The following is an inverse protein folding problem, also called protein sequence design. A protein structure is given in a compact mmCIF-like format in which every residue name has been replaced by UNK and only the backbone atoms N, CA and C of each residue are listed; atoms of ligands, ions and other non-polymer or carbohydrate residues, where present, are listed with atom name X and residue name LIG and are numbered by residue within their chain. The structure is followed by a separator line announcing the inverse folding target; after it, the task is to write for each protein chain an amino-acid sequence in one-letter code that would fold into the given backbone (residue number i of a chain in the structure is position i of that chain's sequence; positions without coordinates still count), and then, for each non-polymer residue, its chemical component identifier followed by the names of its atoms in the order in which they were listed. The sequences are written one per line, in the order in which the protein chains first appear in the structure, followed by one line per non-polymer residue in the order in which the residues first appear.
data_IF_800724766565
#
_entry.id   IF_800724766565
#
_cell.length_a   1.000
_cell.length_b   1.000
_cell.length_c   1.000
_cell.angle_alpha   90.00
_cell.angle_beta   90.00
_cell.angle_gamma   90.00
#
_symmetry.space_group_name_H-M   'P 1'
#
loop_
_entity.id
_entity.type
_entity.pdbx_description
1 polymer ?
#
# COMPACT_ATOMS: atom_id res chain seq x y z
N UNK A 1 70.23 24.25 -38.68
CA UNK A 1 69.07 23.07 -39.00
C UNK A 1 68.88 22.10 -37.73
N UNK A 2 69.50 21.71 -36.60
CA UNK A 2 69.90 21.04 -35.64
C UNK A 2 68.62 21.44 -35.17
N UNK A 3 68.74 22.79 -34.34
CA UNK A 3 67.76 23.07 -33.53
C UNK A 3 66.42 23.40 -34.09
N UNK A 4 66.07 23.51 -35.25
CA UNK A 4 64.97 23.89 -35.69
C UNK A 4 64.29 22.71 -35.64
N UNK A 5 65.06 21.40 -36.59
CA UNK A 5 64.41 20.05 -36.33
C UNK A 5 64.09 19.08 -34.63
N UNK A 6 64.77 19.59 -33.61
CA UNK A 6 64.74 19.72 -32.41
C UNK A 6 63.12 20.39 -32.00
N UNK A 7 63.23 21.31 -32.42
CA UNK A 7 61.57 22.33 -31.58
C UNK A 7 60.71 21.46 -32.26
N UNK A 8 60.91 21.24 -34.07
CA UNK A 8 59.06 20.79 -34.16
C UNK A 8 59.30 19.19 -33.55
N UNK A 9 60.44 18.44 -33.60
CA UNK A 9 60.21 17.47 -32.48
C UNK A 9 59.91 17.26 -31.13
N UNK A 10 60.16 18.41 -30.32
CA UNK A 10 59.20 18.49 -29.08
C UNK A 10 57.95 18.82 -29.44
N UNK A 11 57.02 19.82 -30.16
CA UNK A 11 56.54 19.83 -30.58
C UNK A 11 55.36 18.93 -30.70
N UNK A 12 55.79 18.20 -31.74
CA UNK A 12 54.92 16.95 -31.92
C UNK A 12 54.75 16.12 -31.07
N UNK A 13 56.04 15.90 -30.16
CA UNK A 13 55.52 14.86 -28.51
C UNK A 13 54.85 15.46 -28.02
N UNK A 14 54.96 16.85 -27.12
CA UNK A 14 53.79 17.93 -26.83
C UNK A 14 52.61 17.36 -27.63
N UNK A 15 52.05 17.57 -28.39
CA UNK A 15 51.00 17.41 -29.32
C UNK A 15 50.35 15.88 -28.98
N UNK A 16 51.43 14.98 -29.29
CA UNK A 16 51.26 13.61 -28.91
C UNK A 16 50.36 13.08 -27.97
N UNK A 17 51.47 14.11 -26.98
CA UNK A 17 51.02 13.71 -25.57
C UNK A 17 49.69 14.40 -24.77
N UNK A 18 49.16 15.49 -25.36
CA UNK A 18 48.34 16.15 -24.77
C UNK A 18 46.83 15.59 -25.77
N UNK A 19 47.18 14.90 -27.14
CA UNK A 19 45.86 14.11 -27.57
C UNK A 19 46.03 12.78 -27.05
N UNK A 20 47.12 12.44 -26.63
CA UNK A 20 46.67 10.90 -25.51
C UNK A 20 45.59 11.36 -24.39
N UNK A 21 46.54 12.30 -23.53
CA UNK A 21 46.05 12.73 -22.38
C UNK A 21 44.14 13.12 -22.51
N UNK A 22 43.55 13.83 -23.73
CA UNK A 22 42.33 14.15 -24.30
C UNK A 22 41.73 12.81 -24.31
N UNK A 23 42.23 11.97 -25.31
CA UNK A 23 41.91 10.66 -25.31
C UNK A 23 41.74 10.01 -24.07
N UNK A 24 42.43 9.92 -22.96
CA UNK A 24 42.59 9.30 -21.80
C UNK A 24 40.88 9.19 -20.99
N UNK A 25 41.05 11.14 -21.30
CA UNK A 25 40.13 11.77 -20.03
C UNK A 25 38.65 11.64 -20.49
N UNK A 26 38.38 11.44 -22.47
CA UNK A 26 37.32 11.13 -23.03
C UNK A 26 36.92 9.90 -22.77
N UNK A 27 37.55 8.83 -22.07
CA UNK A 27 37.21 7.54 -22.08
C UNK A 27 36.57 7.32 -20.64
N UNK A 28 37.62 8.04 -19.51
CA UNK A 28 37.71 8.20 -18.49
C UNK A 28 35.39 8.83 -18.03
N UNK A 29 35.56 10.09 -18.44
CA UNK A 29 34.58 10.60 -18.64
C UNK A 29 33.02 10.01 -19.23
N UNK A 30 33.41 9.28 -20.44
CA UNK A 30 32.61 8.23 -20.61
C UNK A 30 31.73 7.39 -19.83
N UNK A 31 33.01 6.56 -19.45
CA UNK A 31 32.82 5.40 -18.63
C UNK A 31 32.22 6.08 -17.06
N UNK A 32 32.45 7.17 -16.43
CA UNK A 32 31.82 7.56 -15.78
C UNK A 32 30.34 8.24 -15.91
N UNK A 33 29.85 8.53 -16.50
CA UNK A 33 28.94 8.99 -17.58
C UNK A 33 27.79 7.43 -17.47
N UNK A 34 28.18 6.60 -17.86
CA UNK A 34 27.29 5.73 -18.49
C UNK A 34 27.53 4.35 -16.65
N UNK A 35 28.27 4.61 -15.89
CA UNK A 35 28.06 4.17 -15.05
C UNK A 35 26.85 5.13 -13.82
N UNK A 36 26.93 6.34 -13.94
CA UNK A 36 26.35 7.09 -13.47
C UNK A 36 24.71 6.56 -14.03
N UNK A 37 24.64 6.35 -15.48
CA UNK A 37 23.10 6.12 -16.02
C UNK A 37 22.80 4.57 -15.11
N UNK A 38 23.55 3.68 -15.41
CA UNK A 38 23.44 2.69 -15.00
C UNK A 38 22.55 2.35 -13.48
N UNK A 39 23.31 3.47 -12.50
CA UNK A 39 23.14 3.14 -11.08
C UNK A 39 22.27 4.14 -10.70
N UNK A 40 21.91 5.09 -11.33
CA UNK A 40 20.16 6.09 -11.50
C UNK A 40 19.38 4.83 -11.94
N UNK A 41 19.50 4.42 -13.06
CA UNK A 41 18.39 3.35 -13.36
C UNK A 41 18.07 1.69 -12.16
N UNK A 42 19.06 1.66 -11.81
CA UNK A 42 18.82 1.01 -10.67
C UNK A 42 18.31 1.33 -9.75
N UNK A 43 18.65 2.49 -9.18
CA UNK A 43 17.82 3.27 -7.70
C UNK A 43 16.60 3.68 -8.17
N UNK A 44 16.29 3.68 -9.64
CA UNK A 44 14.57 4.06 -10.03
C UNK A 44 14.09 3.17 -9.96
N UNK A 45 14.76 2.01 -10.49
CA UNK A 45 13.61 0.68 -10.65
C UNK A 45 13.72 0.41 -9.13
N UNK A 46 14.38 0.10 -8.07
CA UNK A 46 14.64 -0.62 -6.70
C UNK A 46 13.58 0.57 -6.01
N UNK A 47 13.50 1.88 -6.34
CA UNK A 47 12.35 2.85 -5.61
C UNK A 47 10.98 2.71 -6.48
N UNK A 48 11.05 2.39 -7.06
CA UNK A 48 9.60 1.77 -7.85
C UNK A 48 9.05 0.36 -7.23
N UNK A 49 9.85 -0.41 -7.55
CA UNK A 49 9.83 -1.88 -6.59
C UNK A 49 9.30 -1.61 -5.59
N UNK A 50 10.10 -1.04 -4.30
CA UNK A 50 9.73 -0.44 -2.75
C UNK A 50 8.46 -0.23 -2.68
N UNK A 51 8.16 0.59 -4.00
CA UNK A 51 6.92 1.82 -3.39
C UNK A 51 5.55 0.97 -3.70
N UNK A 52 5.54 -0.01 -4.68
CA UNK A 52 4.61 -0.99 -5.38
C UNK A 52 4.35 -2.13 -4.58
N UNK A 53 5.18 -2.70 -4.02
CA UNK A 53 5.14 -3.54 -3.20
C UNK A 53 4.75 -3.35 -1.25
N UNK A 54 5.08 -2.02 -1.33
CA UNK A 54 4.56 -1.48 0.43
C UNK A 54 3.11 -1.23 -0.34
N UNK A 55 2.67 -0.83 -1.05
CA UNK A 55 1.30 0.03 -1.61
C UNK A 55 0.47 -1.67 -1.38
N UNK A 56 1.03 -2.51 -2.74
CA UNK A 56 -0.02 -3.63 -2.26
C UNK A 56 0.11 -4.49 -1.40
N UNK A 57 1.34 -4.17 -0.19
CA UNK A 57 1.16 -5.30 1.11
C UNK A 57 0.00 -4.17 1.92
N UNK A 58 -0.02 -2.92 1.78
CA UNK A 58 -1.19 -2.23 2.35
C UNK A 58 -2.38 -2.44 1.97
N UNK A 59 -2.59 -2.65 0.67
CA UNK A 59 -3.77 -2.67 -0.03
C UNK A 59 -4.67 -4.84 0.42
N UNK A 60 -3.73 -5.24 0.14
CA UNK A 60 -3.96 -6.76 0.42
C UNK A 60 -3.96 -7.46 1.50
N UNK A 61 -3.22 -6.98 2.52
CA UNK A 61 -2.70 -7.17 3.95
C UNK A 61 -2.93 -6.55 5.02
N UNK A 62 -4.14 -5.31 4.37
CA UNK A 62 -3.94 -4.30 5.64
C UNK A 62 -2.61 -3.78 6.33
N UNK A 63 -1.24 -3.87 6.00
CA UNK A 63 -0.11 -3.71 6.74
C UNK A 63 -0.35 -2.07 6.30
N UNK A 64 -0.17 -1.50 7.58
CA UNK A 64 0.09 0.17 7.46
C UNK A 64 2.06 0.12 7.97
N UNK A 65 2.41 0.66 6.59
CA UNK A 65 3.75 0.92 6.89
C UNK A 65 4.34 1.67 8.14
N UNK A 66 5.20 1.48 8.81
CA UNK A 66 5.73 2.17 10.13
C UNK A 66 6.09 3.96 9.71
N UNK A 67 5.82 4.62 11.00
CA UNK A 67 6.54 5.90 10.62
C UNK A 67 8.28 6.12 10.22
N UNK A 68 8.76 5.26 10.64
CA UNK A 68 10.17 5.31 10.36
C UNK A 68 10.21 4.91 8.54
N UNK A 69 9.54 4.32 8.42
CA UNK A 69 9.69 3.92 6.40
C UNK A 69 9.05 5.32 5.48
N UNK A 70 8.62 6.07 6.36
CA UNK A 70 7.93 7.04 5.72
C UNK A 70 9.24 8.05 4.54
N UNK A 71 10.13 8.31 5.19
CA UNK A 71 10.99 8.62 4.41
C UNK A 71 11.78 8.45 2.98
N UNK A 72 11.83 6.84 3.75
CA UNK A 72 12.42 6.08 1.97
C UNK A 72 10.88 6.05 1.43
N UNK A 73 10.00 5.84 1.73
CA UNK A 73 8.92 5.65 0.67
C UNK A 73 8.62 6.92 -0.30
N UNK A 74 8.60 8.24 0.62
CA UNK A 74 8.54 9.68 0.17
C UNK A 74 9.91 9.64 -1.14
N UNK A 75 11.36 9.50 -0.93
CA UNK A 75 12.51 8.95 -1.25
C UNK A 75 12.08 8.35 -2.25
N UNK A 76 11.90 7.41 -2.57
CA UNK A 76 11.07 6.03 -3.71
C UNK A 76 9.89 6.69 -4.53
N UNK A 77 9.28 7.66 -4.18
CA UNK A 77 7.99 8.72 -4.71
C UNK A 77 8.45 9.41 -6.02
N UNK A 78 10.08 10.08 -5.24
CA UNK A 78 11.02 11.12 -5.91
C UNK A 78 11.57 10.83 -6.66
N UNK A 79 12.07 9.36 -6.77
CA UNK A 79 13.00 8.62 -7.71
C UNK A 79 12.63 8.17 -8.93
N UNK A 80 11.08 7.79 -8.06
CA UNK A 80 10.15 6.76 -9.38
C UNK A 80 10.04 7.86 -10.39
N UNK A 81 9.36 9.34 -10.10
CA UNK A 81 9.22 10.49 -11.13
C UNK A 81 7.63 9.60 -11.28
N UNK A 82 7.51 10.30 -13.06
CA UNK A 82 5.77 9.52 -13.29
C UNK A 82 5.66 8.22 -13.21
N UNK A 83 6.61 7.25 -13.19
CA UNK A 83 6.41 6.16 -12.77
C UNK A 83 5.38 5.49 -11.63
N UNK A 84 5.78 6.47 -10.25
CA UNK A 84 5.15 6.16 -9.07
C UNK A 84 3.99 7.58 -8.72
N UNK A 85 3.78 8.14 -9.80
CA UNK A 85 2.42 9.23 -9.66
C UNK A 85 1.16 8.87 -9.02
N UNK A 86 0.79 7.47 -9.86
CA UNK A 86 0.11 7.11 -9.08
C UNK A 86 -0.51 6.72 -7.43
N UNK A 87 0.73 6.53 -7.20
CA UNK A 87 1.47 6.09 -5.52
C UNK A 87 1.09 7.26 -4.57
N UNK A 88 0.63 8.91 -5.22
CA UNK A 88 0.53 9.34 -4.43
C UNK A 88 -0.68 9.60 -3.31
N UNK A 89 -1.32 8.91 -3.74
CA UNK A 89 -2.52 8.84 -2.15
C UNK A 89 -2.66 7.78 -1.64
N UNK A 90 -1.73 6.55 -1.94
CA UNK A 90 -0.79 5.69 -0.97
C UNK A 90 0.03 6.61 0.29
N UNK A 91 0.74 7.22 -0.41
CA UNK A 91 1.51 8.39 0.66
C UNK A 91 0.76 9.29 1.52
N UNK A 92 -0.01 9.84 0.89
CA UNK A 92 -1.04 10.74 1.43
C UNK A 92 -1.57 10.63 2.72
N UNK A 93 -2.35 8.74 2.42
CA UNK A 93 -2.91 8.00 3.46
C UNK A 93 -1.87 7.66 4.58
N UNK A 94 -0.92 7.38 4.43
CA UNK A 94 0.43 6.96 4.98
C UNK A 94 0.92 8.05 6.42
N UNK A 95 1.20 9.69 5.52
CA UNK A 95 0.94 10.90 6.25
C UNK A 95 -0.16 11.11 7.39
N UNK A 96 -1.29 11.12 7.09
CA UNK A 96 -2.34 11.22 7.60
C UNK A 96 -2.97 10.05 8.85
N UNK A 97 -2.28 8.96 8.88
CA UNK A 97 -2.31 8.00 9.69
C UNK A 97 -1.35 8.20 10.94
N UNK A 98 -0.03 8.32 10.09
CA UNK A 98 1.11 9.17 10.78
C UNK A 98 1.26 10.34 11.74
N UNK A 99 -0.22 11.28 12.09
CA UNK A 99 -0.36 12.41 12.04
C UNK A 99 0.61 13.57 11.57
N UNK A 100 1.00 13.41 10.17
CA UNK A 100 1.89 14.21 9.29
C UNK A 100 0.70 15.03 8.34
N UNK A 101 -0.45 15.46 8.69
CA UNK A 101 -1.63 16.31 7.70
C UNK A 101 -0.91 17.60 6.68
N UNK A 102 0.29 18.05 6.61
CA UNK A 102 0.50 19.22 6.09
C UNK A 102 1.21 18.13 4.56
N UNK A 103 2.11 17.27 5.20
CA UNK A 103 2.46 16.14 4.42
C UNK A 103 1.50 15.41 3.19
N UNK A 104 0.58 14.81 3.82
CA UNK A 104 -0.71 14.09 3.35
C UNK A 104 -1.24 14.77 2.63
N UNK A 105 -1.58 15.90 3.21
CA UNK A 105 -2.44 17.15 2.40
C UNK A 105 -1.89 17.19 0.50
N UNK A 106 -0.41 17.97 1.13
CA UNK A 106 0.42 17.89 -0.26
C UNK A 106 0.89 16.64 -1.26
N UNK A 107 0.73 15.74 -0.81
CA UNK A 107 0.33 14.20 -1.74
C UNK A 107 -1.14 14.04 -2.10
N UNK A 108 -2.00 14.53 -1.18
CA UNK A 108 -3.14 14.23 -2.10
C UNK A 108 -3.55 15.68 -3.10
N UNK A 109 -3.24 16.59 -3.18
CA UNK A 109 -3.06 17.70 -4.14
C UNK A 109 -2.38 16.90 -5.02
N UNK A 110 -1.34 16.27 -5.01
CA UNK A 110 -0.40 15.48 -6.01
C UNK A 110 -1.12 14.35 -6.82
N UNK A 111 -2.30 13.78 -6.09
CA UNK A 111 -2.83 12.83 -6.37
C UNK A 111 -4.01 12.91 -7.02
N UNK A 112 -4.57 14.47 -6.54
CA UNK A 112 -5.48 14.93 -7.37
C UNK A 112 -5.32 15.68 -8.86
N UNK A 113 -4.09 16.29 -8.75
CA UNK A 113 -3.63 16.95 -10.41
C UNK A 113 -3.53 15.91 -10.96
N UNK A 114 -2.80 14.38 -10.54
CA UNK A 114 -2.22 13.24 -11.53
C UNK A 114 -3.36 12.16 -12.49
N UNK A 115 -4.42 12.96 -11.43
CA UNK A 115 -6.03 12.12 -12.40
C UNK A 115 -6.24 11.08 -12.68
N UNK A 116 -5.27 9.85 -11.91
CA UNK A 116 -6.07 8.47 -12.00
C UNK A 116 -5.65 7.88 -10.74
N UNK A 117 -6.10 7.19 -10.10
CA UNK A 117 -5.85 6.62 -8.91
C UNK A 117 -5.80 6.96 -7.79
N UNK A 118 -6.77 8.36 -7.82
CA UNK A 118 -7.81 8.13 -6.22
C UNK A 118 -8.56 7.20 -6.06
N UNK A 119 -7.85 5.45 -5.86
CA UNK A 119 -8.96 5.06 -5.24
C UNK A 119 -9.69 5.42 -4.18
N UNK A 120 -10.72 6.22 -4.23
CA UNK A 120 -11.19 6.56 -2.85
C UNK A 120 -11.39 5.16 -2.25
N UNK A 121 -11.15 5.33 -1.01
CA UNK A 121 -11.30 3.86 0.26
C UNK A 121 -12.79 3.15 -0.07
N UNK A 122 -12.24 2.01 -0.95
CA UNK A 122 -13.50 1.42 -1.50
C UNK A 122 -15.05 1.02 -0.34
N UNK A 123 -15.88 1.33 -1.17
CA UNK A 123 -17.20 1.48 0.13
C UNK A 123 -17.12 0.42 0.97
N UNK A 124 -16.42 -0.73 0.57
CA UNK A 124 -15.85 -1.61 1.80
C UNK A 124 -15.29 -0.95 2.53
N UNK A 125 -13.98 -0.21 2.67
CA UNK A 125 -13.06 0.27 3.44
C UNK A 125 -13.59 1.35 4.74
N UNK A 126 -14.60 1.92 3.68
CA UNK A 126 -15.50 3.39 4.27
C UNK A 126 -16.10 2.93 4.98
N UNK A 127 -17.20 1.84 5.02
CA UNK A 127 -17.77 0.72 6.09
C UNK A 127 -16.97 0.60 7.12
N UNK A 128 -15.99 -0.32 7.20
CA UNK A 128 -15.33 -0.86 7.81
C UNK A 128 -14.79 -0.05 8.53
N UNK A 129 -13.93 1.32 8.33
CA UNK A 129 -13.88 2.71 9.38
C UNK A 129 -15.19 2.87 10.07
N UNK A 130 -16.02 2.94 9.62
CA UNK A 130 -17.43 3.67 10.06
C UNK A 130 -17.97 2.76 11.07
N UNK A 131 -18.12 1.65 11.01
CA UNK A 131 -18.39 0.50 11.92
C UNK A 131 -17.03 0.22 13.13
N UNK A 132 -15.33 0.76 13.14
CA UNK A 132 -14.88 0.93 13.73
C UNK A 132 -15.20 1.87 14.81
N UNK A 133 -15.44 3.09 13.85
CA UNK A 133 -15.02 4.19 15.00
C UNK A 133 -16.53 4.39 15.57
N UNK A 134 -17.64 4.07 15.13
CA UNK A 134 -18.73 3.75 16.30
C UNK A 134 -18.38 2.74 16.86
N UNK A 135 -17.98 1.69 17.06
CA UNK A 135 -17.66 0.62 18.12
C UNK A 135 -16.82 1.36 19.01
N UNK A 136 -15.94 2.19 18.84
CA UNK A 136 -15.06 3.14 19.32
C UNK A 136 -15.74 3.84 20.77
N UNK A 137 -16.61 4.45 19.41
CA UNK A 137 -17.67 5.45 20.25
C UNK A 137 -18.57 4.84 21.21
N UNK A 138 -18.77 3.35 21.12
CA UNK A 138 -20.65 2.83 21.85
C UNK A 138 -21.70 3.13 21.40
N UNK A 139 -21.41 3.40 20.16
CA UNK A 139 -22.79 3.73 19.13
C UNK A 139 -22.98 2.75 18.44
N UNK A 140 -23.23 1.54 19.29
CA UNK A 140 -23.95 0.08 18.57
C UNK A 140 -24.88 0.56 17.79
N UNK A 141 -26.04 1.29 17.84
CA UNK A 141 -27.05 1.28 16.44
C UNK A 141 -26.17 1.64 15.36
N UNK A 142 -25.38 2.67 15.07
CA UNK A 142 -24.72 3.10 14.31
C UNK A 142 -23.54 2.08 13.24
N UNK A 143 -22.98 1.63 14.19
CA UNK A 143 -22.40 0.14 14.29
C UNK A 143 -23.05 -1.18 13.49
N UNK A 144 -24.39 -1.31 13.92
CA UNK A 144 -25.27 -2.64 13.32
C UNK A 144 -25.62 -2.21 11.68
N UNK A 145 -26.16 -0.20 11.66
CA UNK A 145 -26.30 -0.01 10.31
C UNK A 145 -25.60 -0.03 9.41
N UNK A 146 -24.05 0.06 10.10
CA UNK A 146 -23.13 -0.08 8.80
C UNK A 146 -22.61 -0.81 8.71
N UNK A 147 -22.81 -2.22 9.19
CA UNK A 147 -22.58 -3.83 9.23
C UNK A 147 -23.46 -3.97 8.15
N UNK A 148 -24.86 -3.57 8.89
CA UNK A 148 -25.53 -4.26 7.44
C UNK A 148 -25.78 -3.48 6.28
N UNK A 149 -25.22 -2.67 6.34
CA UNK A 149 -24.82 -2.06 4.59
C UNK A 149 -23.60 -2.71 4.04
N UNK A 150 -22.38 -2.99 5.13
CA UNK A 150 -21.30 -4.03 4.58
C UNK A 150 -21.73 -5.44 4.00
N UNK A 151 -22.70 -6.00 4.76
CA UNK A 151 -23.22 -7.01 4.10
C UNK A 151 -24.12 -7.42 3.14
N UNK A 152 -24.97 -6.13 2.46
CA UNK A 152 -25.86 -5.88 1.54
C UNK A 152 -24.68 -5.65 0.09
N UNK A 153 -23.68 -5.20 0.52
CA UNK A 153 -22.20 -4.87 -0.44
C UNK A 153 -21.72 -6.09 -0.36
N UNK A 154 -21.14 -7.01 0.74
CA UNK A 154 -21.03 -8.42 0.28
C UNK A 154 -21.40 -9.68 -0.03
N UNK A 155 -23.09 -9.40 0.14
CA UNK A 155 -23.86 -10.10 -0.78
C UNK A 155 -24.12 -10.08 -2.14
N UNK A 156 -23.74 -8.87 -2.64
CA UNK A 156 -23.88 -8.72 -4.04
C UNK A 156 -22.94 -9.13 -5.39
N UNK A 157 -21.81 -10.04 -4.70
CA UNK A 157 -20.80 -10.09 -5.11
C UNK A 157 -20.05 -11.53 -4.52
N UNK A 158 -19.97 -12.46 -5.28
CA UNK A 158 -19.44 -14.01 -4.93
C UNK A 158 -18.15 -13.95 -4.53
N UNK A 159 -17.48 -12.92 -4.67
CA UNK A 159 -16.15 -12.50 -4.73
C UNK A 159 -15.40 -12.34 -3.29
N UNK A 160 -16.30 -12.03 -2.16
CA UNK A 160 -16.19 -11.71 -0.94
C UNK A 160 -16.84 -13.50 0.14
N UNK A 161 -16.81 -14.20 0.16
CA UNK A 161 -17.29 -15.04 1.28
C UNK A 161 -16.71 -15.19 2.62
N UNK A 162 -15.75 -14.51 2.79
CA UNK A 162 -14.97 -14.35 4.07
C UNK A 162 -15.10 -13.05 4.79
N UNK A 163 -15.45 -12.00 3.72
CA UNK A 163 -15.97 -10.79 3.98
C UNK A 163 -17.76 -10.65 4.82
N UNK A 164 -18.76 -11.73 3.81
CA UNK A 164 -19.84 -11.53 4.16
C UNK A 164 -19.68 -12.35 5.64
N UNK A 165 -19.00 -13.47 5.99
CA UNK A 165 -18.73 -14.24 7.05
C UNK A 165 -18.99 -13.47 8.45
N UNK A 166 -17.68 -12.96 8.47
CA UNK A 166 -17.24 -12.16 9.63
C UNK A 166 -18.58 -10.91 9.60
N UNK A 167 -18.77 -9.74 8.61
CA UNK A 167 -20.21 -9.40 8.84
C UNK A 167 -20.94 -9.48 9.42
N UNK A 168 -21.36 -10.87 9.29
CA UNK A 168 -22.52 -11.10 10.12
C UNK A 168 -22.56 -11.78 10.82
N UNK A 169 -21.48 -12.37 11.55
CA UNK A 169 -20.85 -12.23 12.54
C UNK A 169 -21.03 -11.24 14.08
N UNK A 170 -20.46 -9.92 12.96
CA UNK A 170 -20.33 -8.93 14.29
C UNK A 170 -21.71 -8.29 13.75
N UNK A 171 -22.56 -8.70 13.39
CA UNK A 171 -24.36 -8.06 13.15
C UNK A 171 -24.75 -8.96 14.05
N UNK A 172 -23.81 -10.15 14.51
CA UNK A 172 -25.31 -11.17 15.76
C UNK A 172 -24.72 -10.54 17.25
N UNK A 173 -23.14 -10.23 16.75
CA UNK A 173 -22.44 -9.85 18.58
C UNK A 173 -23.33 -8.47 19.11
N UNK A 174 -23.16 -7.72 17.54
CA UNK A 174 -23.69 -6.45 18.02
C UNK A 174 -25.23 -6.15 18.43
N UNK A 175 -26.37 -6.86 17.60
CA UNK A 175 -26.93 -7.10 18.43
C UNK A 175 -27.36 -8.14 19.27
N UNK A 176 -26.87 -8.64 19.79
CA UNK A 176 -26.54 -9.13 21.16
C UNK A 176 -26.32 -8.22 22.22
N UNK A 177 -25.61 -7.12 21.82
CA UNK A 177 -25.33 -6.18 22.91
C UNK A 177 -26.63 -5.45 22.75
N UNK A 178 -27.70 -5.09 21.94
CA UNK A 178 -28.42 -4.46 21.82
C UNK A 178 -30.04 -5.42 22.21
N UNK A 179 -29.86 -5.95 22.45
CA UNK A 179 -31.01 -7.33 23.00
C UNK A 179 -31.90 -7.57 21.81
N UNK A 180 -31.17 -7.56 20.57
CA UNK A 180 -32.53 -8.39 19.87
C UNK A 180 -31.93 -9.53 18.91
N UNK A 181 -32.94 -9.89 18.34
CA UNK A 181 -33.20 -11.03 17.95
C UNK A 181 -32.24 -11.53 17.18
N UNK A 182 -31.35 -12.40 16.88
CA UNK A 182 -30.39 -13.08 16.21
C UNK A 182 -30.23 -14.32 15.52
N UNK A 183 -31.70 -15.19 15.47
CA UNK A 183 -32.14 -16.50 14.97
C UNK A 183 -31.67 -16.03 13.26
N UNK A 184 -32.62 -15.18 12.79
CA UNK A 184 -32.22 -15.36 11.53
C UNK A 184 -30.88 -15.09 11.01
N UNK A 185 -30.25 -13.98 11.31
CA UNK A 185 -28.86 -13.64 11.34
C UNK A 185 -27.74 -15.24 11.23
N UNK A 186 -28.24 -16.15 12.37
CA UNK A 186 -27.43 -17.23 12.62
C UNK A 186 -27.97 -18.14 11.90
N UNK A 187 -28.81 -18.55 11.41
CA UNK A 187 -29.07 -19.64 10.52
C UNK A 187 -28.78 -18.92 9.24
N UNK A 188 -28.80 -17.89 8.61
CA UNK A 188 -27.92 -17.52 7.38
C UNK A 188 -26.49 -17.67 7.81
N UNK A 189 -25.75 -17.18 9.06
CA UNK A 189 -24.13 -17.84 8.92
C UNK A 189 -23.75 -18.94 9.03
N UNK A 190 -24.99 -20.37 9.20
CA UNK A 190 -24.65 -21.31 9.01
C UNK A 190 -24.46 -21.73 7.57
N UNK A 191 -25.36 -21.08 6.60
CA UNK A 191 -25.42 -21.92 5.14
C UNK A 191 -23.98 -21.29 4.57
N UNK A 192 -23.24 -20.09 4.90
CA UNK A 192 -22.04 -19.63 4.27
C UNK A 192 -20.68 -21.04 4.47
N UNK A 193 -20.17 -21.27 3.24
CA UNK A 193 -19.07 -22.11 3.50
C UNK A 193 -17.82 -22.13 4.60
N UNK A 194 -17.82 -20.85 4.71
CA UNK A 194 -16.85 -21.33 5.96
C UNK A 194 -17.39 -20.89 7.79
N UNK A 195 -18.75 -21.69 7.75
CA UNK A 195 -19.06 -21.92 9.40
C UNK A 195 -18.82 -23.37 9.50
N UNK A 196 -18.42 -24.48 8.64
CA UNK A 196 -18.14 -25.63 9.37
C UNK A 196 -16.48 -25.86 9.39
N UNK A 197 -15.35 -25.05 8.58
CA UNK A 197 -14.43 -24.49 8.78
C UNK A 197 -14.20 -24.26 10.40
N UNK A 198 -15.02 -23.22 10.41
CA UNK A 198 -14.64 -22.26 11.54
C UNK A 198 -15.48 -23.32 13.41
N UNK A 199 -16.18 -23.76 12.72
CA UNK A 199 -17.06 -25.11 13.45
C UNK A 199 -15.90 -26.04 14.05
N UNK A 200 -14.92 -26.60 12.80
CA UNK A 200 -13.78 -27.58 12.98
C UNK A 200 -13.03 -26.74 13.70
N UNK A 201 -12.37 -25.82 13.82
CA UNK A 201 -11.25 -25.34 14.11
C UNK A 201 -11.52 -25.03 15.65
N UNK A 202 -12.87 -24.69 16.35
CA UNK A 202 -12.42 -24.54 17.97
C UNK A 202 -13.28 -26.17 18.12
N UNK A 203 -13.51 -27.40 17.16
CA UNK A 203 -14.20 -28.26 18.11
C UNK A 203 -13.80 -28.87 19.12
N UNK A 204 -12.34 -29.12 19.15
CA UNK A 204 -11.46 -29.10 20.85
C UNK A 204 -11.42 -27.89 21.78
N UNK A 205 -11.93 -26.83 21.42
CA UNK A 205 -12.22 -25.76 22.57
C UNK A 205 -13.43 -25.49 23.05
N UNK A 206 -13.44 -24.68 23.88
CA UNK A 206 -14.80 -24.84 24.64
C UNK A 206 -16.31 -23.65 24.00
N UNK A 207 -15.52 -23.28 22.74
CA UNK A 207 -16.30 -21.74 22.35
C UNK A 207 -16.70 -22.09 20.87
N UNK A 208 -17.69 -22.79 20.13
CA UNK A 208 -17.96 -22.77 18.99
C UNK A 208 -19.30 -22.08 18.80
N UNK A 209 -19.54 -21.44 17.08
CA UNK A 209 -20.82 -20.65 17.32
C UNK A 209 -22.03 -21.32 17.70
N UNK A 210 -22.20 -22.83 17.21
CA UNK A 210 -23.28 -23.40 17.85
C UNK A 210 -23.11 -23.27 19.20
N UNK A 211 -22.24 -23.89 19.72
CA UNK A 211 -22.44 -23.62 20.81
C UNK A 211 -22.74 -22.04 21.76
N UNK A 212 -22.52 -21.30 21.48
CA UNK A 212 -22.36 -19.68 21.97
C UNK A 212 -24.31 -19.13 21.08
N UNK A 213 -24.48 -19.15 20.11
CA UNK A 213 -25.45 -18.81 19.52
C UNK A 213 -26.63 -19.81 19.24
N UNK A 214 -26.38 -20.99 19.12
CA UNK A 214 -27.04 -22.45 19.00
C UNK A 214 -27.81 -22.41 20.19
N UNK A 215 -28.43 -21.78 20.93
CA UNK A 215 -29.24 -21.99 22.24
C UNK A 215 -30.42 -21.82 21.83
N UNK A 216 -31.71 -22.91 21.67
CA UNK A 216 -32.72 -22.89 21.62
C UNK A 216 -33.29 -22.03 22.72
N UNK A 217 -34.42 -21.07 23.04
CA UNK A 217 -35.06 -20.85 23.40
C UNK A 217 -36.22 -21.98 23.71
#
# INVERSE_FOLDING_TARGET
MKNLLSSIWKRVYSYSFTLTLLVTLSVFLTGKIIYNFQKNDREKHDSILLLTKTAESAVCQGFIPPKTALPMLERAYRIGGNSTKPYAGFLSSCFYIHNEPSRGAYYAGLAYGSGSQFRMPSPVQVLLKEITDAQAAQNYPTALEKSSQLLQLAASSEDYPTLRFLTLLRIIEIKEILNQDTKTDFEELKTLPLFKEFEQFYKDGEWTLTKRFGKKH
#
